data_IF_927852161891
#
_entry.id   IF_927852161891
#
_cell.length_a   1.000
_cell.length_b   1.000
_cell.length_c   1.000
_cell.angle_alpha   90.00
_cell.angle_beta   90.00
_cell.angle_gamma   90.00
#
_symmetry.space_group_name_H-M   'P 1'
#
loop_
_entity.id
_entity.type
_entity.pdbx_description
1 polymer ?
#
# COMPACT_ATOMS: atom_id res chain seq x y z
N UNK A 1 47.73 -2.60 40.90
CA UNK A 1 47.18 -3.00 39.86
C UNK A 1 46.23 -4.13 39.02
N UNK A 2 45.77 -4.83 40.26
CA UNK A 2 44.45 -5.84 40.06
C UNK A 2 43.42 -5.04 39.38
N UNK A 3 43.24 -3.88 40.06
CA UNK A 3 41.29 -3.18 40.06
C UNK A 3 41.17 -3.08 38.55
N UNK A 4 42.09 -2.58 37.30
CA UNK A 4 41.70 -2.42 36.17
C UNK A 4 41.35 -3.35 35.31
N UNK A 5 41.97 -4.68 35.88
CA UNK A 5 41.75 -5.80 34.78
C UNK A 5 40.38 -6.61 35.40
N UNK A 6 39.67 -6.42 36.51
CA UNK A 6 38.34 -6.52 36.88
C UNK A 6 37.39 -6.20 36.23
N UNK A 7 37.84 -4.70 35.81
CA UNK A 7 36.67 -3.84 35.37
C UNK A 7 36.34 -4.28 33.82
N UNK A 8 37.56 -4.27 33.03
CA UNK A 8 37.69 -4.51 31.56
C UNK A 8 36.84 -6.30 31.20
N UNK A 9 37.40 -7.16 32.48
CA UNK A 9 36.30 -7.93 32.06
C UNK A 9 34.66 -8.18 32.31
N UNK A 10 34.16 -7.31 33.26
CA UNK A 10 33.39 -7.01 33.67
C UNK A 10 32.44 -6.32 32.72
N UNK A 11 33.18 -5.32 31.78
CA UNK A 11 32.68 -4.72 30.68
C UNK A 11 32.67 -5.49 29.34
N UNK A 12 33.74 -5.88 29.44
CA UNK A 12 33.25 -7.22 28.42
C UNK A 12 32.36 -8.49 28.05
N UNK A 13 32.19 -8.96 29.18
CA UNK A 13 30.98 -10.10 30.25
C UNK A 13 29.46 -8.99 29.91
N UNK A 14 29.51 -7.99 29.67
CA UNK A 14 28.08 -7.14 29.62
C UNK A 14 28.29 -6.80 28.28
N UNK A 15 29.27 -6.53 27.31
CA UNK A 15 29.01 -6.21 26.55
C UNK A 15 28.61 -7.77 25.38
N UNK A 16 29.18 -8.95 25.63
CA UNK A 16 29.01 -10.10 25.29
C UNK A 16 27.69 -10.71 25.89
N UNK A 17 26.93 -10.26 26.56
CA UNK A 17 25.69 -10.73 27.42
C UNK A 17 24.87 -9.73 26.64
N UNK A 18 25.10 -8.32 26.17
CA UNK A 18 24.27 -7.30 25.25
C UNK A 18 24.31 -7.58 23.90
N UNK A 19 25.19 -8.36 22.93
CA UNK A 19 25.41 -8.65 22.29
C UNK A 19 24.70 -10.57 21.71
N UNK A 20 25.03 -10.96 22.76
CA UNK A 20 24.51 -12.68 22.91
C UNK A 20 22.57 -12.35 22.89
N UNK A 21 21.71 -11.04 23.54
CA UNK A 21 20.99 -11.01 23.61
C UNK A 21 20.09 -10.06 22.36
N UNK A 22 20.75 -9.33 21.57
CA UNK A 22 20.78 -8.86 20.25
C UNK A 22 20.70 -10.21 19.76
N UNK A 23 21.45 -11.10 19.44
CA UNK A 23 21.03 -12.33 18.29
C UNK A 23 20.45 -13.61 18.85
N UNK A 24 19.24 -13.64 19.57
CA UNK A 24 18.21 -13.98 19.84
C UNK A 24 17.67 -13.83 18.13
N UNK A 25 17.98 -14.72 17.58
CA UNK A 25 17.66 -15.26 16.64
C UNK A 25 15.64 -15.39 16.76
N UNK A 26 14.79 -14.08 16.28
CA UNK A 26 13.44 -14.85 16.65
C UNK A 26 12.85 -16.63 15.80
N UNK A 27 12.29 -17.05 16.79
CA UNK A 27 12.26 -18.54 16.36
C UNK A 27 11.64 -18.27 14.71
N UNK A 28 12.34 -19.44 13.38
CA UNK A 28 11.80 -19.39 12.56
C UNK A 28 10.11 -19.31 12.23
N UNK A 29 9.62 -19.80 13.58
CA UNK A 29 8.34 -19.87 13.20
C UNK A 29 7.69 -18.74 13.12
N UNK A 30 7.96 -17.82 14.28
CA UNK A 30 7.74 -16.64 14.50
C UNK A 30 8.08 -15.65 12.93
N UNK A 31 8.89 -15.74 12.42
CA UNK A 31 9.16 -15.04 11.19
C UNK A 31 7.84 -15.33 10.06
N UNK A 32 7.55 -16.81 10.28
CA UNK A 32 6.97 -17.54 9.10
C UNK A 32 5.56 -17.09 9.62
N UNK A 33 5.00 -16.83 10.57
CA UNK A 33 3.65 -16.52 10.97
C UNK A 33 3.89 -15.34 10.47
N UNK A 34 5.03 -14.02 10.78
CA UNK A 34 4.29 -12.67 10.94
C UNK A 34 4.31 -12.40 8.92
N UNK A 35 5.10 -13.61 7.79
CA UNK A 35 4.85 -13.03 7.02
C UNK A 35 3.61 -13.64 6.62
N UNK A 36 2.93 -14.44 6.71
CA UNK A 36 1.65 -15.34 6.92
C UNK A 36 0.35 -14.09 6.67
N UNK A 37 0.79 -13.36 8.03
CA UNK A 37 -0.07 -12.42 8.56
C UNK A 37 0.02 -11.11 8.02
N UNK A 38 1.29 -10.58 7.40
CA UNK A 38 1.56 -9.77 6.23
C UNK A 38 0.82 -9.72 4.59
N UNK A 39 0.80 -11.19 4.44
CA UNK A 39 0.59 -11.85 3.09
C UNK A 39 -1.19 -11.25 3.35
N UNK A 40 -1.79 -11.92 4.21
CA UNK A 40 -2.69 -11.94 4.25
C UNK A 40 -3.94 -10.61 4.51
N UNK A 41 -3.10 -10.01 5.70
CA UNK A 41 -3.62 -7.92 5.61
C UNK A 41 -2.88 -7.58 4.35
N UNK A 42 -2.12 -7.85 3.27
CA UNK A 42 -2.23 -6.82 1.83
C UNK A 42 -3.44 -7.84 0.81
N UNK A 43 -3.73 -8.56 1.02
CA UNK A 43 -5.32 -9.59 0.12
C UNK A 43 -6.47 -8.62 0.90
N UNK A 44 -6.12 -8.88 2.20
CA UNK A 44 -7.74 -7.78 2.55
C UNK A 44 -7.93 -6.17 2.26
N UNK A 45 -6.37 -5.89 2.44
CA UNK A 45 -6.49 -4.66 1.95
C UNK A 45 -6.66 -4.34 0.31
N UNK A 46 -6.42 -4.94 -0.74
CA UNK A 46 -6.82 -4.89 -1.85
C UNK A 46 -8.34 -5.74 -2.22
N UNK A 47 -8.90 -6.05 -1.36
CA UNK A 47 -10.39 -6.71 -1.60
C UNK A 47 -11.03 -5.82 -0.67
N UNK A 48 -10.46 -4.59 0.02
CA UNK A 48 -11.32 -3.51 0.96
C UNK A 48 -11.10 -2.20 -0.37
N UNK A 49 -9.84 -2.31 -0.84
CA UNK A 49 -9.91 -1.16 -1.79
C UNK A 49 -10.64 -1.11 -3.40
N UNK A 50 -10.55 -2.82 -3.62
CA UNK A 50 -11.32 -3.41 -5.01
C UNK A 50 -13.27 -2.96 -4.71
N UNK A 51 -13.72 -3.42 -3.52
CA UNK A 51 -15.27 -3.20 -2.63
C UNK A 51 -15.41 -2.09 -2.59
N UNK A 52 -14.87 -1.15 -1.73
CA UNK A 52 -15.09 0.74 -1.47
C UNK A 52 -14.95 1.02 -3.14
N UNK A 53 -14.42 0.89 -3.96
CA UNK A 53 -13.90 1.55 -5.47
C UNK A 53 -15.26 1.03 -6.44
N UNK A 54 -15.58 -0.39 -6.20
CA UNK A 54 -16.54 -1.00 -6.72
C UNK A 54 -17.95 0.26 -6.17
N UNK A 55 -18.12 0.57 -5.03
CA UNK A 55 -18.92 1.07 -4.35
C UNK A 55 -19.63 2.27 -4.48
N UNK A 56 -18.47 3.27 -4.86
CA UNK A 56 -18.42 4.65 -4.82
C UNK A 56 -18.57 4.81 -6.49
N UNK A 57 -18.03 3.69 -7.34
CA UNK A 57 -18.71 3.90 -8.73
C UNK A 57 -19.84 3.98 -8.97
N UNK A 58 -20.15 2.63 -8.49
CA UNK A 58 -21.67 2.44 -8.22
C UNK A 58 -23.12 3.29 -7.73
N UNK A 59 -22.63 3.81 -6.80
CA UNK A 59 -23.28 5.10 -5.71
C UNK A 59 -23.35 6.30 -6.83
N UNK A 60 -21.99 6.41 -7.35
CA UNK A 60 -21.76 7.64 -8.43
C UNK A 60 -22.73 7.53 -9.75
N UNK A 61 -22.99 6.82 -10.23
CA UNK A 61 -23.54 6.52 -11.36
C UNK A 61 -25.08 6.61 -10.72
N UNK A 62 -25.48 6.33 -9.34
CA UNK A 62 -27.14 6.11 -9.45
C UNK A 62 -27.24 7.35 -8.86
N UNK A 63 -26.50 8.26 -7.80
CA UNK A 63 -26.43 9.42 -7.59
C UNK A 63 -26.39 11.02 -8.39
N UNK A 64 -25.73 10.34 -9.17
CA UNK A 64 -25.18 11.56 -10.56
C UNK A 64 -24.01 11.97 -9.72
N UNK A 65 -23.14 11.60 -9.33
CA UNK A 65 -22.15 12.22 -8.13
C UNK A 65 -20.41 11.82 -9.30
N UNK A 66 -20.42 12.55 -10.29
CA UNK A 66 -18.89 12.77 -10.82
C UNK A 66 -17.97 12.63 -9.71
N UNK A 67 -17.62 13.18 -8.70
CA UNK A 67 -16.77 13.35 -7.94
C UNK A 67 -16.55 11.99 -7.39
N UNK A 68 -17.64 11.14 -6.95
CA UNK A 68 -17.75 9.60 -6.06
C UNK A 68 -17.10 9.06 -7.12
N UNK A 69 -17.85 8.95 -8.78
CA UNK A 69 -16.72 8.38 -9.66
C UNK A 69 -15.52 8.25 -9.64
N UNK A 70 -14.99 9.53 -9.80
CA UNK A 70 -13.50 9.81 -9.64
C UNK A 70 -12.74 9.46 -8.09
N UNK A 71 -13.07 9.51 -7.44
CA UNK A 71 -12.88 8.87 -6.07
C UNK A 71 -12.62 7.36 -6.24
N UNK A 72 -14.20 6.82 -7.09
CA UNK A 72 -13.88 5.11 -7.08
C UNK A 72 -12.90 4.61 -8.26
N UNK A 73 -12.63 5.36 -9.71
CA UNK A 73 -12.03 4.94 -10.08
C UNK A 73 -10.62 4.84 -9.72
N UNK A 74 -10.54 6.45 -9.20
CA UNK A 74 -8.72 6.54 -8.34
C UNK A 74 -8.57 5.39 -7.14
N UNK A 75 -9.59 4.93 -6.51
CA UNK A 75 -9.39 3.71 -5.48
C UNK A 75 -9.31 2.04 -6.53
N UNK A 76 -9.56 2.08 -7.60
CA UNK A 76 -9.50 1.15 -8.40
C UNK A 76 -7.96 1.05 -9.20
N UNK A 77 -7.91 2.32 -9.75
CA UNK A 77 -6.53 2.59 -10.10
C UNK A 77 -4.89 2.22 -8.99
N UNK A 78 -5.36 2.65 -7.68
CA UNK A 78 -4.90 1.83 -6.62
C UNK A 78 -4.08 0.81 -6.83
N UNK A 79 -5.42 -0.27 -6.88
CA UNK A 79 -5.61 -1.80 -6.70
C UNK A 79 -3.88 -2.11 -8.22
N UNK A 80 -4.72 -1.48 -9.30
CA UNK A 80 -4.00 -1.99 -10.38
C UNK A 80 -2.30 -1.98 -10.04
N UNK A 81 -2.31 -0.16 -9.86
CA UNK A 81 -0.76 -0.15 -9.74
C UNK A 81 -0.37 -0.85 -8.70
N UNK A 82 -0.88 -1.77 -7.47
CA UNK A 82 -0.04 -2.51 -6.49
C UNK A 82 0.30 -3.55 -7.43
N UNK A 83 -0.75 -4.28 -8.20
CA UNK A 83 -0.47 -5.37 -8.78
C UNK A 83 0.54 -5.41 -9.88
N UNK A 84 0.90 -3.91 -10.65
CA UNK A 84 1.79 -3.80 -11.43
C UNK A 84 3.26 -3.84 -10.42
N UNK A 85 3.20 -3.46 -9.05
CA UNK A 85 4.32 -3.20 -8.65
C UNK A 85 4.80 -4.29 -8.15
N UNK A 86 3.99 -5.09 -7.36
CA UNK A 86 3.75 -6.40 -6.97
C UNK A 86 5.01 -7.54 -8.11
N UNK A 87 4.33 -7.44 -9.19
CA UNK A 87 4.94 -8.11 -10.29
C UNK A 87 5.92 -8.19 -11.03
N UNK A 88 6.51 -6.54 -11.26
CA UNK A 88 7.34 -5.77 -11.32
C UNK A 88 8.50 -6.55 -10.33
N UNK A 89 8.42 -6.28 -9.27
CA UNK A 89 9.59 -6.71 -7.50
C UNK A 89 9.92 -8.16 -8.08
N UNK A 90 8.71 -8.47 -8.36
CA UNK A 90 8.86 -10.02 -8.47
C UNK A 90 9.52 -10.69 -9.49
N UNK A 91 9.12 -10.35 -10.45
CA UNK A 91 9.99 -10.35 -11.89
C UNK A 91 11.76 -9.87 -11.71
N UNK A 92 11.56 -8.76 -11.02
CA UNK A 92 13.56 -8.61 -11.15
C UNK A 92 14.43 -9.00 -10.26
N UNK A 93 13.52 -10.05 -8.97
CA UNK A 93 14.08 -10.91 -8.40
C UNK A 93 14.57 -12.39 -8.90
N UNK A 94 14.39 -12.75 -10.41
CA UNK A 94 14.82 -13.98 -11.18
C UNK A 94 15.94 -13.65 -11.54
N UNK A 95 16.56 -15.33 -10.86
CA UNK A 95 18.20 -14.72 -11.13
C UNK A 95 18.77 -14.73 -12.59
N UNK A 96 19.69 -14.62 -13.04
CA UNK A 96 20.40 -14.28 -14.17
C UNK A 96 20.08 -16.09 -15.31
N UNK A 97 19.40 -15.41 -16.10
CA UNK A 97 18.81 -16.68 -17.39
C UNK A 97 19.62 -16.34 -18.70
N UNK A 98 19.85 -17.46 -19.37
CA UNK A 98 20.16 -17.14 -20.73
C UNK A 98 19.78 -15.81 -22.09
N UNK A 99 18.44 -15.61 -21.55
CA UNK A 99 18.08 -14.57 -22.50
C UNK A 99 18.41 -13.14 -21.27
N UNK A 100 18.91 -13.04 -20.54
CA UNK A 100 19.02 -12.13 -19.12
C UNK A 100 19.96 -12.22 -18.50
N UNK A 101 21.32 -12.31 -18.91
CA UNK A 101 22.46 -12.64 -18.31
C UNK A 101 23.13 -11.53 -17.13
N UNK A 102 22.18 -10.44 -17.72
CA UNK A 102 22.43 -9.76 -15.88
C UNK A 102 21.32 -9.30 -15.52
N UNK A 103 20.60 -10.69 -14.98
CA UNK A 103 19.28 -10.78 -14.35
C UNK A 103 18.54 -9.50 -14.49
N UNK A 104 17.21 -9.85 -13.78
CA UNK A 104 15.72 -9.37 -14.05
C UNK A 104 15.91 -7.97 -13.56
N UNK A 105 16.83 -7.20 -13.05
CA UNK A 105 16.32 -5.59 -12.10
C UNK A 105 15.68 -4.64 -12.92
N UNK A 106 15.77 -4.62 -13.93
CA UNK A 106 15.61 -3.77 -14.83
C UNK A 106 14.17 -3.98 -14.89
N UNK A 107 13.43 -4.80 -14.58
CA UNK A 107 11.83 -4.98 -14.38
C UNK A 107 11.08 -4.45 -13.85
N UNK A 108 11.60 -3.70 -12.31
CA UNK A 108 11.48 -2.88 -11.31
C UNK A 108 11.43 -1.92 -12.09
N UNK A 109 12.48 -0.91 -12.61
CA UNK A 109 12.27 -0.05 -13.83
C UNK A 109 11.30 0.56 -14.46
N UNK A 110 11.26 -0.84 -14.97
CA UNK A 110 10.22 -0.85 -16.14
C UNK A 110 8.55 -0.45 -15.67
N UNK A 111 8.00 -1.69 -14.78
CA UNK A 111 7.47 -1.35 -13.40
C UNK A 111 6.81 -0.14 -13.31
N UNK A 112 7.99 0.46 -12.61
CA UNK A 112 7.36 2.25 -11.92
C UNK A 112 7.39 3.44 -12.88
N UNK A 113 8.03 3.05 -14.23
CA UNK A 113 7.52 3.70 -15.43
C UNK A 113 6.22 3.37 -15.61
N UNK A 114 5.33 2.30 -15.71
CA UNK A 114 4.25 1.99 -16.20
C UNK A 114 3.54 2.51 -15.47
N UNK A 115 3.56 2.59 -14.19
CA UNK A 115 2.82 2.97 -13.17
C UNK A 115 2.62 4.07 -12.96
N UNK A 116 4.07 4.92 -13.12
CA UNK A 116 3.87 6.90 -13.30
C UNK A 116 2.68 6.99 -14.65
N UNK A 117 3.30 6.05 -15.93
CA UNK A 117 2.55 6.96 -17.09
C UNK A 117 1.08 6.62 -17.17
N UNK A 118 0.63 5.55 -16.16
CA UNK A 118 -0.81 5.09 -15.83
C UNK A 118 -1.49 6.36 -14.94
N UNK A 119 -0.54 7.01 -14.01
CA UNK A 119 -0.95 7.72 -12.75
C UNK A 119 -1.26 9.21 -13.68
N UNK A 120 -0.12 9.29 -14.46
CA UNK A 120 0.02 10.39 -15.27
C UNK A 120 -1.53 10.80 -16.52
N UNK A 121 -1.67 9.52 -17.11
CA UNK A 121 -2.46 9.46 -18.06
C UNK A 121 -4.41 9.51 -17.06
N UNK A 122 -4.22 8.82 -15.58
CA UNK A 122 -5.22 8.68 -15.11
C UNK A 122 -5.83 10.48 -14.78
N UNK A 123 -4.80 11.31 -14.11
CA UNK A 123 -4.72 12.32 -14.07
C UNK A 123 -4.94 13.36 -15.15
N UNK A 124 -4.50 12.66 -16.33
CA UNK A 124 -4.83 13.84 -17.73
C UNK A 124 -6.29 14.12 -17.62
N UNK A 125 -7.12 12.47 -17.74
CA UNK A 125 -8.39 12.11 -18.01
C UNK A 125 -9.18 13.16 -16.80
N UNK A 126 -8.71 12.86 -15.31
CA UNK A 126 -9.41 13.54 -14.53
C UNK A 126 -9.82 15.30 -14.67
N UNK A 127 -8.50 15.48 -15.10
CA UNK A 127 -8.31 17.24 -15.50
C UNK A 127 -9.55 17.67 -16.86
N UNK A 128 -9.22 16.47 -17.68
CA UNK A 128 -9.77 16.91 -18.30
C UNK A 128 -11.55 16.80 -18.87
N UNK A 129 -11.86 16.34 -17.56
CA UNK A 129 -13.06 15.60 -17.19
C UNK A 129 -13.64 16.86 -16.64
N UNK A 130 -12.96 17.40 -15.47
CA UNK A 130 -13.38 18.47 -14.70
C UNK A 130 -13.50 20.01 -15.44
N UNK A 131 -12.52 20.19 -16.01
CA UNK A 131 -12.31 21.45 -17.39
C UNK A 131 -13.99 21.29 -17.93
N UNK A 132 -14.24 20.47 -18.78
CA UNK A 132 -15.65 20.34 -19.07
C UNK A 132 -16.67 20.58 -18.04
N UNK A 133 -16.23 19.97 -16.86
CA UNK A 133 -18.18 20.40 -16.11
C UNK A 133 -17.88 21.74 -15.48
N UNK A 134 -16.96 22.39 -15.77
CA UNK A 134 -16.61 23.70 -15.14
C UNK A 134 -17.48 24.72 -15.54
N UNK A 135 -18.43 24.63 -16.91
CA UNK A 135 -19.21 25.39 -17.54
C UNK A 135 -20.50 24.93 -17.46
N UNK A 136 -20.78 23.14 -17.08
CA UNK A 136 -22.35 22.87 -17.08
C UNK A 136 -22.70 24.09 -15.55
N UNK A 137 -23.82 24.30 -15.89
CA UNK A 137 -24.54 24.50 -14.52
C UNK A 137 -24.77 23.30 -13.83
N UNK A 138 -24.13 23.45 -12.41
CA UNK A 138 -24.28 22.51 -11.66
C UNK A 138 -25.63 22.42 -11.59
N UNK A 139 -25.95 20.95 -11.56
CA UNK A 139 -27.21 20.71 -11.11
C UNK A 139 -27.52 20.28 -9.22
N UNK A 140 -28.12 20.94 -8.74
CA UNK A 140 -28.62 21.12 -7.47
C UNK A 140 -28.52 19.57 -7.11
N UNK A 141 -27.73 18.89 -6.43
CA UNK A 141 -27.98 17.87 -6.06
C UNK A 141 -29.09 18.11 -4.48
N UNK A 142 -29.76 16.95 -5.04
CA UNK A 142 -30.54 16.74 -3.68
C UNK A 142 -30.11 16.35 -2.08
N UNK A 143 -30.71 16.95 -1.00
CA UNK A 143 -30.11 16.79 0.49
C UNK A 143 -29.47 15.36 0.13
N UNK A 144 -30.71 14.30 0.05
CA UNK A 144 -30.42 13.01 0.32
C UNK A 144 -29.34 12.33 -0.78
N UNK A 145 -28.66 13.18 -2.18
CA UNK A 145 -27.94 12.52 -2.93
C UNK A 145 -26.33 12.99 -1.82
N UNK A 146 -26.49 13.94 -1.39
CA UNK A 146 -25.12 14.98 -0.40
C UNK A 146 -25.14 14.17 0.50
N UNK A 147 -25.60 13.69 1.35
CA UNK A 147 -25.83 12.78 2.40
C UNK A 147 -25.26 11.50 2.02
N UNK A 148 -25.85 10.71 1.38
CA UNK A 148 -25.32 9.70 1.01
C UNK A 148 -23.75 9.44 0.00
N UNK A 149 -23.82 10.15 -0.35
CA UNK A 149 -22.05 10.57 -1.08
C UNK A 149 -21.42 10.85 0.12
N UNK A 150 -21.54 11.65 0.72
CA UNK A 150 -21.10 11.88 1.74
C UNK A 150 -20.40 10.77 3.18
N UNK A 151 -21.47 9.86 3.06
CA UNK A 151 -21.65 8.48 4.01
C UNK A 151 -20.58 7.68 3.80
N UNK A 152 -20.95 7.76 2.15
CA UNK A 152 -19.70 6.64 1.47
C UNK A 152 -18.63 6.94 1.07
N UNK A 153 -18.10 8.06 1.65
CA UNK A 153 -16.74 8.97 1.49
C UNK A 153 -16.36 8.10 2.83
N UNK A 154 -16.92 9.09 3.77
CA UNK A 154 -16.83 8.58 5.41
C UNK A 154 -16.30 7.40 5.52
N UNK A 155 -17.34 6.89 5.50
CA UNK A 155 -16.95 4.79 5.56
C UNK A 155 -15.71 5.02 4.80
N UNK A 156 -15.45 5.09 3.84
CA UNK A 156 -14.12 4.65 2.91
C UNK A 156 -12.70 5.39 3.85
N UNK A 157 -13.12 6.69 4.28
CA UNK A 157 -11.77 6.89 5.57
C UNK A 157 -11.85 5.70 6.38
N UNK A 158 -12.86 5.46 6.84
CA UNK A 158 -12.55 4.87 8.13
C UNK A 158 -12.30 3.47 8.04
N UNK A 159 -12.33 3.00 6.68
CA UNK A 159 -12.11 1.70 6.72
C UNK A 159 -10.33 1.82 6.17
N UNK A 160 -10.10 2.63 5.30
CA UNK A 160 -8.54 3.10 5.02
C UNK A 160 -7.74 2.95 6.03
N UNK A 161 -8.54 3.65 7.22
CA UNK A 161 -7.51 4.46 8.37
C UNK A 161 -7.45 2.78 9.50
N UNK A 162 -8.20 1.95 9.53
CA UNK A 162 -8.72 0.24 9.96
C UNK A 162 -7.46 -0.21 9.28
N UNK A 163 -7.41 -0.29 8.02
CA UNK A 163 -6.51 -1.01 7.02
C UNK A 163 -5.13 -0.66 7.60
N UNK A 164 -4.82 0.52 7.40
CA UNK A 164 -3.68 1.46 7.90
C UNK A 164 -2.93 1.14 9.32
N UNK A 165 -3.97 0.94 10.16
CA UNK A 165 -3.31 0.70 11.58
C UNK A 165 -3.13 -0.60 11.51
N UNK A 166 -3.66 -1.47 11.02
CA UNK A 166 -3.56 -3.34 10.80
C UNK A 166 -2.13 -3.63 10.38
N UNK A 167 -2.31 -3.10 9.36
CA UNK A 167 -0.77 -2.88 8.41
C UNK A 167 0.54 -2.60 9.07
N UNK A 168 -0.04 -1.51 9.39
CA UNK A 168 1.23 -0.85 10.26
C UNK A 168 1.37 -1.34 11.52
N UNK A 169 0.40 -2.24 12.46
CA UNK A 169 0.47 -3.03 13.53
C UNK A 169 1.78 -4.05 12.89
N UNK A 170 1.21 -4.99 11.94
CA UNK A 170 1.96 -6.42 10.86
C UNK A 170 3.47 -5.65 10.98
N UNK A 171 3.71 -4.63 10.25
CA UNK A 171 4.77 -3.91 10.18
C UNK A 171 5.91 -3.93 10.96
N UNK A 172 5.10 -3.34 12.10
CA UNK A 172 6.29 -3.37 13.29
C UNK A 172 6.39 -4.58 14.42
N UNK A 173 5.88 -5.11 13.91
CA UNK A 173 6.34 -6.74 14.67
C UNK A 173 7.05 -7.21 13.57
N UNK A 174 7.93 -7.04 12.42
CA UNK A 174 9.05 -7.53 11.54
C UNK A 174 9.93 -7.27 12.10
#
# INVERSE_FOLDING_TARGET
DGRIGARNIDTMRRAARIAARQTRITPRHRRLSVLDDAKGITAVGAVVNVGLGCCKVGAGSTLGSPALIADGAHSLSDVLTDVVAYWSYAAARLPPDADHPFGHGKFEAGGSAIVGGFLVAAGAGAAHHAAGSVFEPAEALELYAIATCGSVALASVVAKEWLFRRTRAVGEAL
#
